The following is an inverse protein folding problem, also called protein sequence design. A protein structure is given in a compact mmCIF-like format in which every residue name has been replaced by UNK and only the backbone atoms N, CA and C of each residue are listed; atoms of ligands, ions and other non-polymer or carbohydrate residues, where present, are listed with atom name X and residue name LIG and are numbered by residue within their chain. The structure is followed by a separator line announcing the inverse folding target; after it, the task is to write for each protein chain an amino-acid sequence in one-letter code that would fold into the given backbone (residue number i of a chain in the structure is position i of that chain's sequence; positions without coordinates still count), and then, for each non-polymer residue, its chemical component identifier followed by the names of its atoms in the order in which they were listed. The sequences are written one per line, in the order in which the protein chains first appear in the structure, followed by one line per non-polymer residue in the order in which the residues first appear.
data_IF_162263375358
#
_entry.id   IF_162263375358
#
_cell.length_a   1.000
_cell.length_b   1.000
_cell.length_c   1.000
_cell.angle_alpha   90.00
_cell.angle_beta   90.00
_cell.angle_gamma   90.00
#
_symmetry.space_group_name_H-M   'P 1'
#
loop_
_entity.id
_entity.type
_entity.pdbx_description
1 polymer ?
#
# COMPACT_ATOMS: atom_id res chain seq x y z
N UNK A 1 15.62 -23.83 23.91
CA UNK A 1 15.69 -22.76 22.96
C UNK A 1 16.61 -23.45 21.71
N UNK A 2 16.13 -22.69 20.59
CA UNK A 2 16.90 -22.88 19.67
C UNK A 2 17.97 -22.44 19.22
N UNK A 3 19.23 -23.34 18.87
CA UNK A 3 20.60 -22.42 18.24
C UNK A 3 20.44 -21.58 18.10
N UNK A 4 21.02 -20.06 17.91
CA UNK A 4 21.23 -19.04 17.10
C UNK A 4 21.65 -19.03 15.56
N UNK A 5 21.02 -18.70 14.95
CA UNK A 5 21.47 -18.82 13.44
C UNK A 5 22.49 -17.95 13.01
N UNK A 6 22.80 -17.09 13.48
CA UNK A 6 24.02 -16.29 13.56
C UNK A 6 25.14 -16.39 14.68
N UNK A 7 26.60 -15.81 14.07
CA UNK A 7 27.21 -15.60 14.37
C UNK A 7 28.23 -15.04 15.95
N UNK A 8 28.53 -15.61 16.97
CA UNK A 8 29.27 -13.88 17.95
C UNK A 8 30.36 -13.34 16.69
N UNK A 9 30.90 -11.99 17.80
CA UNK A 9 32.32 -11.83 17.18
C UNK A 9 33.80 -12.12 17.54
N UNK A 10 34.00 -12.35 16.11
CA UNK A 10 35.67 -12.40 15.68
C UNK A 10 35.90 -13.72 16.58
N UNK A 11 36.36 -15.37 16.37
CA UNK A 11 36.38 -16.14 16.83
C UNK A 11 36.91 -16.51 18.46
N UNK A 12 35.80 -15.34 19.08
CA UNK A 12 35.69 -15.26 20.35
C UNK A 12 34.40 -16.05 20.63
N UNK A 13 34.41 -16.72 21.74
CA UNK A 13 33.23 -17.51 22.66
C UNK A 13 32.88 -16.41 22.80
N UNK A 14 32.08 -15.57 22.38
CA UNK A 14 30.48 -14.91 22.74
C UNK A 14 29.73 -15.91 22.24
N UNK A 15 29.07 -16.31 22.74
CA UNK A 15 28.02 -17.90 22.65
C UNK A 15 26.69 -17.25 21.71
N UNK A 16 26.55 -17.43 20.53
CA UNK A 16 25.38 -16.76 19.87
C UNK A 16 24.01 -16.86 20.44
N UNK A 17 23.42 -16.28 21.03
CA UNK A 17 22.86 -16.08 22.23
C UNK A 17 20.76 -15.86 21.22
N UNK A 18 20.15 -15.61 21.14
CA UNK A 18 19.06 -15.15 20.80
C UNK A 18 18.75 -14.02 21.75
N UNK A 19 19.00 -14.06 23.21
CA UNK A 19 18.68 -13.29 24.70
C UNK A 19 19.20 -11.84 23.72
N UNK A 20 20.60 -11.89 23.00
CA UNK A 20 21.47 -10.49 23.20
C UNK A 20 22.60 -10.51 24.32
N UNK A 21 23.19 -8.98 24.58
CA UNK A 21 22.56 -7.77 24.05
C UNK A 21 23.13 -7.66 22.58
N UNK A 22 22.34 -7.15 21.55
CA UNK A 22 22.66 -6.40 20.38
C UNK A 22 23.09 -5.14 20.17
N UNK A 23 24.73 -4.99 19.52
CA UNK A 23 24.88 -3.54 19.67
C UNK A 23 25.86 -3.93 18.22
N UNK A 24 25.72 -2.12 17.58
CA UNK A 24 26.48 -2.29 16.49
C UNK A 24 26.63 -0.81 16.02
N UNK A 25 26.75 -0.26 14.57
CA UNK A 25 26.77 0.64 13.87
C UNK A 25 26.34 0.52 12.57
N UNK A 26 25.48 1.22 12.22
CA UNK A 26 24.92 1.86 10.56
C UNK A 26 25.19 3.01 10.03
N UNK A 27 25.62 2.35 9.06
CA UNK A 27 26.35 3.55 7.95
C UNK A 27 25.76 3.31 6.38
N UNK A 28 26.26 4.11 5.48
CA UNK A 28 25.65 4.31 4.58
C UNK A 28 26.88 3.82 3.45
N UNK A 29 26.41 2.51 3.12
CA UNK A 29 26.97 1.16 2.45
C UNK A 29 28.31 2.13 1.43
N UNK A 30 27.68 3.83 0.50
CA UNK A 30 28.42 4.18 -0.78
C UNK A 30 29.43 4.95 -0.36
N UNK A 31 29.27 5.45 1.38
CA UNK A 31 30.14 7.15 1.93
C UNK A 31 30.78 5.94 2.97
N UNK A 32 30.43 5.18 4.01
CA UNK A 32 30.69 4.46 5.29
C UNK A 32 30.43 5.58 6.16
N UNK A 33 29.69 7.07 6.11
CA UNK A 33 29.29 7.82 6.90
C UNK A 33 28.33 7.01 8.38
N UNK A 34 28.17 7.12 9.47
CA UNK A 34 27.16 7.06 10.03
C UNK A 34 25.98 7.87 10.05
N UNK A 35 24.99 6.49 9.76
CA UNK A 35 23.52 7.44 9.83
C UNK A 35 23.26 7.54 11.24
N UNK A 36 22.47 8.75 11.57
CA UNK A 36 21.75 9.36 12.61
C UNK A 36 20.33 8.37 12.33
N UNK A 37 19.36 8.69 13.43
CA UNK A 37 17.97 8.80 13.36
C UNK A 37 17.43 7.40 12.90
N UNK A 38 18.27 6.80 12.47
CA UNK A 38 17.80 5.23 11.95
C UNK A 38 17.07 4.25 13.33
N UNK A 39 15.68 4.24 12.65
CA UNK A 39 14.73 3.03 14.07
C UNK A 39 15.28 1.87 13.88
N UNK A 40 15.47 1.06 14.74
CA UNK A 40 15.48 0.25 15.15
C UNK A 40 14.79 -0.75 16.01
N UNK A 41 14.37 -1.95 15.08
CA UNK A 41 13.23 -2.91 15.69
C UNK A 41 13.52 -4.24 15.66
N UNK A 42 14.01 -4.66 17.38
CA UNK A 42 14.11 -5.76 17.70
C UNK A 42 13.10 -6.75 18.05
N UNK A 43 13.03 -8.00 17.63
CA UNK A 43 11.95 -9.10 17.58
C UNK A 43 12.53 -10.63 18.21
N UNK A 44 11.71 -10.54 19.37
CA UNK A 44 12.18 -12.21 20.01
C UNK A 44 10.65 -12.63 19.82
N UNK A 45 10.97 -13.53 19.11
CA UNK A 45 9.15 -14.51 18.92
C UNK A 45 9.78 -15.70 19.63
N UNK A 46 8.50 -16.14 20.07
CA UNK A 46 8.03 -17.53 20.94
C UNK A 46 7.65 -18.27 20.52
N UNK A 47 7.50 -19.76 21.07
CA UNK A 47 6.87 -21.02 20.59
C UNK A 47 6.34 -21.81 22.37
N UNK A 48 5.09 -21.87 22.33
CA UNK A 48 4.46 -23.02 22.77
C UNK A 48 4.30 -24.38 22.34
N UNK A 49 3.88 -25.26 23.34
CA UNK A 49 3.40 -26.66 23.24
C UNK A 49 4.62 -27.52 23.43
N UNK A 50 3.81 -28.87 24.10
CA UNK A 50 4.78 -30.31 23.51
C UNK A 50 4.07 -31.18 22.97
N UNK A 51 3.84 -31.38 21.83
CA UNK A 51 3.62 -31.81 20.53
C UNK A 51 2.80 -31.19 19.36
N UNK A 52 2.09 -30.48 19.92
CA UNK A 52 1.02 -29.35 19.28
C UNK A 52 2.20 -27.93 19.13
N UNK A 53 3.02 -27.52 18.19
CA UNK A 53 3.75 -26.27 18.34
C UNK A 53 2.89 -25.14 18.07
N UNK A 54 2.26 -23.85 18.69
CA UNK A 54 1.77 -22.82 18.38
C UNK A 54 2.74 -21.30 18.42
N UNK A 55 2.51 -20.42 18.05
CA UNK A 55 3.25 -19.22 18.11
C UNK A 55 2.61 -18.93 20.02
N UNK A 56 3.46 -18.63 20.30
CA UNK A 56 3.40 -18.10 22.41
C UNK A 56 3.49 -16.23 22.29
N UNK A 57 3.73 -15.80 21.19
CA UNK A 57 3.62 -14.01 21.29
C UNK A 57 4.94 -13.49 20.49
N UNK A 58 5.57 -12.39 20.76
CA UNK A 58 6.95 -12.08 20.61
C UNK A 58 7.03 -10.68 21.56
N UNK A 59 8.23 -10.38 21.83
CA UNK A 59 8.10 -9.00 22.45
C UNK A 59 8.95 -8.42 21.79
N UNK A 60 9.06 -7.11 22.02
CA UNK A 60 9.61 -5.82 21.11
C UNK A 60 10.13 -4.64 21.72
N UNK A 61 11.30 -4.47 21.29
CA UNK A 61 12.10 -3.54 21.67
C UNK A 61 11.99 -2.13 20.35
N UNK A 62 12.38 -1.50 20.60
CA UNK A 62 12.57 -0.03 19.80
C UNK A 62 13.29 1.15 20.21
N UNK A 63 14.16 1.30 19.18
CA UNK A 63 15.75 2.55 19.65
C UNK A 63 15.79 3.36 18.05
N UNK A 64 16.29 4.43 18.71
CA UNK A 64 17.15 5.36 17.25
C UNK A 64 18.66 4.85 16.91
N UNK A 65 18.96 5.48 15.97
CA UNK A 65 20.50 5.23 15.85
C UNK A 65 21.31 6.86 16.89
N UNK A 66 22.97 6.74 17.50
CA UNK A 66 22.54 8.26 17.84
C UNK A 66 23.39 8.95 16.70
N UNK A 67 23.58 10.20 16.35
CA UNK A 67 25.02 10.72 15.62
C UNK A 67 26.28 10.23 15.36
N UNK A 68 26.50 9.41 15.94
CA UNK A 68 27.53 8.26 15.01
C UNK A 68 27.04 6.80 14.63
N UNK A 69 25.71 6.95 14.62
CA UNK A 69 25.00 6.01 13.69
C UNK A 69 24.75 4.58 14.58
N UNK A 70 25.41 5.03 15.89
CA UNK A 70 25.33 3.40 16.65
C UNK A 70 24.13 3.15 17.46
N UNK A 71 23.82 2.17 18.03
CA UNK A 71 22.87 1.23 18.47
C UNK A 71 23.29 0.60 19.31
N UNK A 72 22.30 -0.03 20.64
CA UNK A 72 22.31 -1.20 21.72
C UNK A 72 21.07 -1.31 21.39
N UNK A 73 20.46 -2.89 21.91
CA UNK A 73 19.37 -3.39 22.15
C UNK A 73 20.20 -3.99 23.28
N UNK A 74 19.10 -3.99 24.43
CA UNK A 74 19.30 -4.50 25.77
C UNK A 74 19.03 -6.11 25.53
N UNK A 75 19.45 -7.17 26.37
CA UNK A 75 18.76 -8.56 26.90
C UNK A 75 17.51 -8.36 26.94
N UNK A 76 16.90 -9.41 26.15
CA UNK A 76 15.63 -9.64 26.01
C UNK A 76 15.20 -10.03 27.79
N UNK A 77 13.74 -9.14 27.87
CA UNK A 77 13.18 -9.23 29.33
C UNK A 77 12.53 -10.69 29.66
N UNK A 78 12.44 -11.29 28.40
CA UNK A 78 11.32 -12.66 28.50
C UNK A 78 9.97 -12.13 29.38
N UNK A 79 8.78 -11.71 28.94
CA UNK A 79 7.91 -11.31 29.15
C UNK A 79 6.85 -12.22 29.07
N UNK A 80 7.42 -12.59 27.82
CA UNK A 80 6.45 -14.15 27.47
C UNK A 80 7.07 -15.03 27.76
N UNK A 81 6.04 -15.52 29.22
CA UNK A 81 6.20 -16.70 30.21
C UNK A 81 5.45 -17.95 30.20
N UNK A 82 6.01 -19.25 30.21
CA UNK A 82 5.06 -20.06 30.63
C UNK A 82 5.80 -21.62 30.82
N UNK A 83 5.07 -22.78 31.21
CA UNK A 83 5.82 -24.11 31.51
C UNK A 83 6.29 -24.45 30.02
N UNK A 84 5.64 -24.20 28.47
CA UNK A 84 6.21 -24.71 27.43
C UNK A 84 6.50 -23.48 26.40
N UNK A 85 6.65 -22.32 27.02
CA UNK A 85 7.16 -21.36 26.30
C UNK A 85 8.64 -21.42 26.36
N UNK A 86 8.60 -21.62 25.04
CA UNK A 86 10.64 -21.14 24.48
C UNK A 86 10.64 -20.19 23.48
N UNK A 87 11.81 -19.10 23.43
CA UNK A 87 12.29 -18.41 22.80
C UNK A 87 12.89 -19.49 21.45
N UNK A 88 12.40 -18.87 19.90
CA UNK A 88 13.14 -19.54 18.73
C UNK A 88 13.56 -18.53 17.60
N UNK A 89 13.08 -17.48 17.79
CA UNK A 89 13.98 -16.41 16.53
C UNK A 89 14.54 -14.74 17.49
N UNK A 90 15.17 -13.94 17.18
CA UNK A 90 15.48 -13.08 16.95
C UNK A 90 15.47 -12.48 15.52
N UNK A 91 15.05 -11.61 15.29
CA UNK A 91 15.33 -10.43 14.24
C UNK A 91 15.37 -9.16 14.80
N UNK A 92 16.50 -8.49 14.05
CA UNK A 92 16.51 -6.83 13.85
C UNK A 92 16.40 -5.96 12.63
N UNK A 93 14.94 -5.44 12.61
CA UNK A 93 14.62 -4.50 11.36
C UNK A 93 15.13 -3.40 11.33
N UNK A 94 15.83 -2.56 10.77
CA UNK A 94 16.26 -1.54 10.71
C UNK A 94 15.74 -0.75 9.47
N UNK A 95 15.27 0.32 9.74
CA UNK A 95 14.77 1.47 8.73
C UNK A 95 14.92 3.11 8.93
N UNK A 96 15.54 3.44 7.84
CA UNK A 96 15.50 4.97 7.85
C UNK A 96 15.24 5.64 6.22
N UNK A 97 14.23 6.86 5.98
CA UNK A 97 13.48 7.20 4.77
C UNK A 97 14.54 7.48 4.13
N UNK A 98 14.82 6.86 2.95
CA UNK A 98 15.73 7.29 1.70
C UNK A 98 17.07 6.39 1.66
N UNK A 99 16.77 4.83 2.52
CA UNK A 99 17.10 3.67 2.38
C UNK A 99 16.22 2.83 1.87
N UNK A 100 17.18 1.44 1.71
CA UNK A 100 16.75 0.22 1.50
C UNK A 100 17.24 -0.31 3.20
N UNK A 101 15.95 -1.17 3.71
CA UNK A 101 15.74 -1.57 5.03
C UNK A 101 16.83 -2.16 4.89
N UNK A 102 17.15 -2.73 6.25
CA UNK A 102 17.82 -4.42 6.63
C UNK A 102 16.91 -4.82 7.74
N UNK A 103 17.38 -6.78 7.53
CA UNK A 103 16.53 -7.66 8.25
C UNK A 103 17.84 -8.57 8.92
N UNK A 104 17.77 -8.87 10.11
CA UNK A 104 18.98 -9.93 10.35
C UNK A 104 19.15 -11.22 9.84
N UNK A 105 17.59 -11.80 9.29
CA UNK A 105 17.24 -13.02 9.02
C UNK A 105 17.71 -13.01 7.68
N UNK A 106 17.15 -12.58 6.86
CA UNK A 106 17.21 -12.57 5.36
C UNK A 106 17.52 -10.85 4.34
N UNK A 107 17.95 -11.70 2.94
CA UNK A 107 17.97 -10.25 2.26
C UNK A 107 16.94 -9.39 1.75
N UNK A 108 17.23 -8.81 0.91
CA UNK A 108 15.96 -8.38 0.04
C UNK A 108 14.95 -9.53 -1.14
N UNK A 109 16.43 -10.27 -1.65
CA UNK A 109 15.99 -10.88 -2.29
C UNK A 109 15.16 -12.31 -2.12
N UNK A 110 15.10 -12.28 -0.58
CA UNK A 110 14.50 -13.28 0.51
C UNK A 110 15.50 -14.66 0.66
N UNK A 111 17.00 -14.65 0.04
CA UNK A 111 18.32 -15.06 1.21
C UNK A 111 18.64 -15.23 2.49
N UNK A 112 19.26 -16.30 2.98
CA UNK A 112 19.13 -16.32 4.09
C UNK A 112 20.28 -14.92 4.67
N UNK A 113 20.31 -14.46 5.55
CA UNK A 113 21.45 -13.46 5.80
C UNK A 113 22.66 -14.21 6.92
N UNK A 114 23.77 -14.03 6.90
CA UNK A 114 25.19 -14.33 7.13
C UNK A 114 26.07 -13.97 7.64
N UNK A 115 25.49 -12.41 7.30
CA UNK A 115 26.94 -11.51 7.68
C UNK A 115 26.10 -10.70 9.18
N UNK A 116 24.98 -11.32 9.74
CA UNK A 116 24.69 -10.69 11.01
C UNK A 116 25.91 -10.95 12.61
N UNK A 117 26.09 -10.16 13.06
CA UNK A 117 26.82 -10.29 14.47
C UNK A 117 25.60 -10.29 15.65
N UNK A 118 26.32 -10.63 16.35
CA UNK A 118 25.02 -10.25 17.88
C UNK A 118 26.14 -9.04 18.40
N UNK A 119 26.95 -9.04 18.39
CA UNK A 119 28.16 -7.37 18.44
C UNK A 119 29.09 -7.13 17.90
N UNK A 120 28.99 -5.77 17.84
CA UNK A 120 29.52 -4.78 17.04
C UNK A 120 29.30 -4.97 15.72
N UNK A 121 28.05 -5.23 15.18
CA UNK A 121 27.64 -5.74 14.28
C UNK A 121 27.88 -3.93 13.19
N UNK A 122 28.14 -4.39 12.21
CA UNK A 122 28.06 -3.20 10.85
C UNK A 122 26.96 -3.55 10.34
N UNK A 123 26.13 -2.58 9.86
CA UNK A 123 25.48 -2.92 9.11
C UNK A 123 25.42 -1.37 7.67
N UNK A 124 25.38 -2.14 6.74
CA UNK A 124 26.01 -0.68 6.07
C UNK A 124 24.26 -0.99 5.16
N UNK A 125 23.74 0.31 4.80
CA UNK A 125 22.27 0.44 3.90
C UNK A 125 22.89 1.32 3.25
N UNK A 126 21.97 0.55 1.88
CA UNK A 126 22.14 1.03 0.66
C UNK A 126 21.25 2.42 0.17
N UNK A 127 21.42 3.57 -0.40
CA UNK A 127 20.75 4.65 -0.66
C UNK A 127 20.12 3.84 -1.36
N UNK A 128 18.55 4.53 -1.03
CA UNK A 128 17.08 4.04 -2.23
C UNK A 128 17.39 4.38 -3.52
N UNK A 129 17.00 3.36 -4.47
CA UNK A 129 17.28 3.93 -5.65
C UNK A 129 16.08 4.33 -6.56
N UNK A 130 16.18 4.96 -7.63
CA UNK A 130 15.00 4.99 -8.53
C UNK A 130 14.60 3.68 -8.84
N UNK A 131 15.40 2.60 -9.14
CA UNK A 131 14.63 1.36 -9.85
C UNK A 131 14.12 0.29 -9.02
N UNK A 132 14.71 1.08 -7.08
CA UNK A 132 14.06 0.05 -6.47
C UNK A 132 13.16 -0.28 -6.19
N UNK A 133 11.92 -1.08 -6.28
CA UNK A 133 10.62 -1.40 -6.46
C UNK A 133 9.77 -1.46 -4.49
N UNK A 134 9.34 -0.39 -4.43
CA UNK A 134 8.24 -0.27 -3.55
C UNK A 134 7.26 -1.47 -2.96
N UNK A 135 6.92 -1.77 -3.55
CA UNK A 135 6.42 -3.48 -3.30
C UNK A 135 7.15 -4.34 -2.34
N UNK A 136 8.17 -4.61 -3.37
CA UNK A 136 9.39 -5.61 -3.32
C UNK A 136 9.78 -5.33 -1.26
N UNK A 137 10.14 -3.84 -1.08
CA UNK A 137 10.44 -3.18 -0.06
C UNK A 137 9.22 -3.36 0.80
N UNK A 138 8.26 -2.90 0.79
CA UNK A 138 7.44 -3.44 1.74
C UNK A 138 6.95 -4.65 2.54
N UNK A 139 7.07 -5.78 1.21
CA UNK A 139 7.10 -7.43 1.53
C UNK A 139 8.45 -7.59 2.29
N UNK A 140 9.49 -7.31 1.67
CA UNK A 140 10.75 -7.16 2.70
C UNK A 140 10.72 -6.83 4.25
N UNK A 141 10.32 -5.99 4.29
CA UNK A 141 9.93 -5.09 5.61
C UNK A 141 9.65 -6.05 6.73
N UNK A 142 8.09 -6.54 5.85
CA UNK A 142 6.95 -7.18 6.62
C UNK A 142 6.77 -6.61 8.16
N UNK A 143 6.45 -5.02 8.06
CA UNK A 143 7.25 -4.62 9.33
C UNK A 143 5.80 -4.59 10.69
N UNK A 144 7.35 -4.68 11.32
CA UNK A 144 6.48 -4.62 13.27
C UNK A 144 5.48 -2.83 12.81
N UNK A 145 4.94 -3.00 13.66
CA UNK A 145 3.54 -2.50 14.04
C UNK A 145 4.42 -0.90 14.10
N UNK A 146 5.62 -0.54 14.97
CA UNK A 146 6.25 0.24 14.69
C UNK A 146 7.22 1.15 13.78
N UNK A 147 7.49 0.39 12.91
CA UNK A 147 7.84 0.53 11.49
C UNK A 147 6.80 0.70 10.38
N UNK A 148 5.83 -0.03 10.36
CA UNK A 148 4.80 0.38 9.76
C UNK A 148 4.44 1.74 9.53
N UNK A 149 4.04 2.45 10.50
CA UNK A 149 3.96 4.27 10.52
C UNK A 149 4.70 4.51 9.96
N UNK A 150 5.89 4.24 10.23
CA UNK A 150 7.73 5.31 9.27
C UNK A 150 7.66 5.00 7.86
N UNK A 151 6.59 3.75 7.48
CA UNK A 151 6.90 3.32 5.76
C UNK A 151 5.53 3.68 5.38
N UNK A 152 4.59 4.52 5.95
CA UNK A 152 3.27 4.67 5.39
C UNK A 152 3.21 5.33 4.31
N UNK A 153 4.11 6.45 3.96
CA UNK A 153 4.27 7.22 2.68
C UNK A 153 4.63 6.41 1.71
N UNK A 154 5.28 5.29 2.22
CA UNK A 154 5.83 3.97 0.53
C UNK A 154 4.28 3.45 0.35
N UNK A 155 3.77 3.15 1.49
CA UNK A 155 2.43 2.28 0.96
C UNK A 155 1.69 3.00 -0.66
N UNK A 156 1.53 4.22 -0.47
CA UNK A 156 1.15 4.99 -1.54
C UNK A 156 1.85 4.63 -3.33
N UNK A 157 3.29 4.09 -2.89
CA UNK A 157 4.17 4.76 -4.08
C UNK A 157 3.69 2.62 -4.13
N UNK A 158 3.93 2.02 -3.61
CA UNK A 158 3.89 0.77 -3.53
C UNK A 158 2.76 0.08 -4.97
N UNK A 159 1.49 0.87 -3.85
CA UNK A 159 0.35 0.54 -4.35
C UNK A 159 -0.06 1.21 -6.06
N UNK A 160 0.81 2.19 -6.42
CA UNK A 160 0.97 2.71 -7.52
C UNK A 160 1.74 1.65 -8.21
N UNK A 161 2.69 1.14 -7.78
CA UNK A 161 3.45 0.38 -8.62
C UNK A 161 2.92 -1.06 -8.65
N UNK A 162 2.16 -1.57 -8.08
CA UNK A 162 1.37 -2.71 -8.16
C UNK A 162 0.71 -2.81 -8.99
N UNK A 163 -0.07 -1.64 -8.98
CA UNK A 163 -1.14 -1.32 -9.97
C UNK A 163 -0.62 -1.58 -10.98
N UNK A 164 0.62 -1.24 -11.89
CA UNK A 164 1.34 -1.01 -12.81
C UNK A 164 1.69 -2.67 -13.47
N UNK A 165 2.36 -3.08 -12.07
CA UNK A 165 2.40 -4.64 -12.17
C UNK A 165 1.37 -5.67 -12.78
N UNK A 166 -0.24 -5.33 -12.02
CA UNK A 166 -1.23 -6.45 -12.49
C UNK A 166 -1.89 -6.26 -13.57
N UNK A 167 -1.29 -5.58 -14.22
CA UNK A 167 -1.97 -5.43 -16.05
C UNK A 167 -3.01 -4.23 -15.73
N UNK A 168 -3.08 -3.42 -14.39
CA UNK A 168 -3.12 -2.17 -14.74
C UNK A 168 -2.81 -1.14 -15.96
N UNK A 169 -1.65 -1.77 -16.92
CA UNK A 169 -1.15 -1.27 -17.82
C UNK A 169 -1.32 -2.43 -18.74
N UNK A 170 -2.09 -1.92 -19.69
CA UNK A 170 -2.33 -3.11 -21.01
C UNK A 170 -1.19 -4.04 -21.18
N UNK A 171 -1.65 -5.67 -20.99
CA UNK A 171 -0.90 -6.54 -21.80
C UNK A 171 -0.62 -6.42 -23.10
N UNK A 172 0.70 -5.80 -23.51
CA UNK A 172 1.10 -6.26 -24.61
C UNK A 172 2.17 -4.84 -25.41
N UNK A 173 3.67 -5.74 -25.01
CA UNK A 173 4.79 -5.43 -25.81
C UNK A 173 5.69 -3.94 -25.22
N UNK A 174 6.67 -4.22 -26.30
CA UNK A 174 8.47 -4.61 -25.25
C UNK A 174 9.03 -3.43 -24.42
N UNK A 175 10.15 -3.46 -23.71
CA UNK A 175 10.24 -2.74 -23.41
C UNK A 175 11.46 -1.58 -24.17
N UNK A 176 10.59 -0.41 -23.49
CA UNK A 176 11.24 0.76 -24.83
C UNK A 176 12.33 1.44 -24.15
N UNK A 177 13.29 1.86 -24.78
CA UNK A 177 14.71 2.23 -24.40
C UNK A 177 14.70 3.29 -23.49
N UNK A 178 15.30 3.88 -22.26
CA UNK A 178 15.83 4.90 -21.70
C UNK A 178 16.00 6.21 -22.27
N UNK A 179 15.65 7.11 -22.18
CA UNK A 179 16.45 8.44 -23.00
C UNK A 179 17.07 9.32 -21.32
N UNK A 180 18.30 8.97 -21.62
CA UNK A 180 19.12 9.93 -20.55
C UNK A 180 18.72 11.06 -20.43
N UNK A 181 19.04 11.81 -19.05
CA UNK A 181 19.44 13.07 -18.98
C UNK A 181 18.95 14.31 -19.12
N UNK A 182 18.70 14.99 -18.18
CA UNK A 182 18.42 16.66 -18.39
C UNK A 182 18.16 17.29 -16.77
N UNK A 183 18.92 17.82 -15.69
CA UNK A 183 19.48 19.08 -15.05
C UNK A 183 18.05 19.19 -14.61
N UNK A 184 18.50 19.57 -12.78
CA UNK A 184 17.49 20.03 -12.27
C UNK A 184 16.80 21.73 -12.50
N UNK A 185 16.23 22.07 -11.62
CA UNK A 185 15.46 22.77 -10.73
C UNK A 185 14.42 22.79 -10.08
N UNK A 186 14.21 22.82 -9.12
CA UNK A 186 13.34 22.80 -7.66
C UNK A 186 11.99 24.23 -7.76
N UNK A 187 10.92 23.22 -7.28
CA UNK A 187 9.97 24.38 -6.75
C UNK A 187 9.26 23.03 -6.19
N UNK A 188 9.39 23.31 -4.76
CA UNK A 188 9.30 22.43 -3.54
C UNK A 188 7.33 22.75 -3.84
N UNK A 189 6.59 21.46 -4.06
CA UNK A 189 5.28 21.85 -4.64
C UNK A 189 4.82 22.02 -2.49
N UNK A 190 4.51 22.71 -2.44
CA UNK A 190 3.23 22.70 -0.42
C UNK A 190 2.39 21.40 -0.50
N UNK A 191 2.94 20.32 -0.19
CA UNK A 191 2.47 19.60 0.20
C UNK A 191 1.83 19.76 1.36
N UNK A 192 0.62 20.08 1.61
CA UNK A 192 -0.33 19.64 2.75
C UNK A 192 -0.46 17.82 2.88
N UNK A 193 0.31 18.00 4.42
CA UNK A 193 0.38 16.54 4.40
C UNK A 193 -0.89 15.46 3.61
N UNK A 194 -1.00 14.37 3.14
CA UNK A 194 -1.95 13.74 3.26
C UNK A 194 -2.75 13.44 4.57
N UNK A 195 -4.05 13.53 4.64
CA UNK A 195 -4.88 13.58 6.15
C UNK A 195 -4.62 12.24 6.16
N UNK A 196 -4.14 11.58 7.46
CA UNK A 196 -4.18 10.23 8.17
C UNK A 196 -5.05 9.81 7.92
N UNK A 197 -6.22 9.98 8.12
CA UNK A 197 -7.83 8.90 8.70
C UNK A 197 -9.10 9.10 7.39
N UNK A 198 -8.79 9.43 6.35
CA UNK A 198 -9.49 9.73 5.25
C UNK A 198 -9.67 8.63 4.19
N UNK A 199 -10.69 8.51 3.71
CA UNK A 199 -10.65 7.66 2.16
C UNK A 199 -11.24 8.37 1.15
N UNK A 200 -10.73 8.31 0.05
CA UNK A 200 -11.86 9.40 -1.11
C UNK A 200 -13.18 8.63 -1.21
N UNK A 201 -14.03 9.10 -1.09
CA UNK A 201 -15.13 9.09 -2.00
C UNK A 201 -15.49 9.50 -2.93
N UNK A 202 -16.02 9.20 -3.90
CA UNK A 202 -16.40 9.28 -5.56
C UNK A 202 -17.76 8.72 -5.91
N UNK A 203 -18.23 7.59 -4.79
CA UNK A 203 -19.68 7.43 -5.45
C UNK A 203 -20.94 8.43 -5.64
N UNK A 204 -20.75 9.11 -5.11
CA UNK A 204 -21.67 10.68 -5.47
C UNK A 204 -21.08 11.46 -6.53
N UNK A 205 -20.33 10.91 -7.16
CA UNK A 205 -20.36 11.85 -8.42
C UNK A 205 -21.07 11.13 -10.01
N UNK A 206 -21.47 9.80 -9.73
CA UNK A 206 -22.26 9.13 -10.79
C UNK A 206 -23.14 8.31 -10.13
N UNK A 207 -24.49 8.62 -9.86
CA UNK A 207 -25.03 7.49 -9.36
C UNK A 207 -26.30 6.72 -10.25
N UNK A 208 -26.51 5.33 -9.86
CA UNK A 208 -27.27 4.53 -10.57
C UNK A 208 -28.25 5.09 -11.33
N UNK A 209 -29.45 6.00 -10.43
CA UNK A 209 -30.32 6.98 -10.97
C UNK A 209 -29.79 7.68 -12.25
N UNK A 210 -29.08 8.21 -12.30
CA UNK A 210 -27.72 9.51 -13.28
C UNK A 210 -27.54 8.68 -14.67
N UNK A 211 -26.81 7.24 -14.12
CA UNK A 211 -26.78 6.74 -15.58
C UNK A 211 -28.07 6.33 -16.52
N UNK A 212 -28.88 5.44 -15.59
CA UNK A 212 -30.02 5.15 -16.23
C UNK A 212 -30.98 6.16 -16.92
N UNK A 213 -30.63 7.61 -16.80
CA UNK A 213 -31.57 8.78 -16.85
C UNK A 213 -30.80 8.77 -18.32
N UNK A 214 -29.25 8.72 -18.04
CA UNK A 214 -28.63 9.30 -19.58
C UNK A 214 -28.42 8.22 -20.34
N UNK A 215 -28.51 6.46 -19.95
CA UNK A 215 -28.52 5.58 -20.83
C UNK A 215 -29.94 5.18 -21.54
N UNK A 216 -30.88 5.70 -20.84
CA UNK A 216 -32.30 4.99 -21.02
C UNK A 216 -32.04 3.17 -20.25
N UNK A 217 -31.48 2.59 -19.81
CA UNK A 217 -30.72 1.60 -18.93
C UNK A 217 -32.40 1.90 -17.37
N UNK A 218 -33.10 0.78 -17.77
CA UNK A 218 -34.13 0.41 -16.91
C UNK A 218 -33.76 -0.87 -15.50
N UNK A 219 -32.91 -1.60 -15.61
CA UNK A 219 -32.63 -2.28 -15.02
C UNK A 219 -31.68 -1.88 -13.38
N UNK A 220 -31.59 -2.36 -12.62
CA UNK A 220 -31.02 -2.16 -11.37
C UNK A 220 -29.51 -2.51 -11.63
N UNK A 221 -29.06 -1.63 -10.47
CA UNK A 221 -27.18 -1.62 -10.29
C UNK A 221 -26.75 -1.95 -9.21
N UNK A 222 -25.73 -3.17 -8.46
CA UNK A 222 -25.08 -2.66 -7.15
C UNK A 222 -24.24 -1.93 -7.60
N UNK A 223 -23.81 -1.49 -6.72
CA UNK A 223 -22.66 -0.47 -6.54
C UNK A 223 -21.67 -1.14 -5.76
N UNK A 224 -20.30 -1.43 -6.07
CA UNK A 224 -19.25 -1.93 -5.85
C UNK A 224 -17.82 -1.35 -6.04
N UNK A 225 -16.69 -1.92 -5.47
CA UNK A 225 -15.96 -1.51 -5.39
C UNK A 225 -14.60 -2.31 -6.49
N UNK A 226 -14.45 -2.04 -8.07
CA UNK A 226 -13.49 -2.68 -8.32
C UNK A 226 -12.53 -3.71 -7.74
N UNK A 227 -12.35 -4.92 -8.50
CA UNK A 227 -11.33 -5.85 -8.07
C UNK A 227 -9.94 -5.40 -7.90
N UNK A 228 -9.62 -4.62 -9.09
CA UNK A 228 -8.38 -4.75 -9.24
C UNK A 228 -7.46 -3.22 -8.36
N UNK A 229 -7.96 -2.64 -7.50
CA UNK A 229 -7.52 -1.31 -6.67
C UNK A 229 -8.63 -0.94 -5.81
N UNK A 230 -7.73 -1.91 -4.54
CA UNK A 230 -8.38 -0.69 -3.61
C UNK A 230 -8.25 0.60 -2.93
N UNK A 231 -9.48 1.33 -2.36
CA UNK A 231 -9.97 2.46 -2.37
C UNK A 231 -8.40 2.96 -1.21
N UNK A 232 -8.14 4.73 -1.28
CA UNK A 232 -7.47 4.91 -0.92
C UNK A 232 -8.09 6.50 -0.44
N UNK A 233 -7.23 7.17 -0.08
CA UNK A 233 -6.85 8.90 0.70
C UNK A 233 -7.17 9.70 -0.57
N UNK A 234 -6.54 9.04 -1.96
CA UNK A 234 -6.59 9.48 -2.87
C UNK A 234 -7.02 8.80 -4.29
N UNK A 235 -7.47 7.89 -4.14
CA UNK A 235 -7.77 7.09 -5.12
C UNK A 235 -9.19 6.28 -4.61
N UNK A 236 -10.46 6.43 -5.40
CA UNK A 236 -11.85 5.12 -5.75
C UNK A 236 -11.92 5.00 -7.00
N UNK A 237 -11.85 3.85 -7.08
CA UNK A 237 -13.05 3.05 -8.12
C UNK A 237 -14.14 2.55 -7.58
N UNK A 238 -15.22 2.87 -9.07
CA UNK A 238 -16.69 2.34 -8.23
C UNK A 238 -17.21 1.88 -9.59
N UNK A 239 -17.76 0.59 -8.80
CA UNK A 239 -18.53 -0.18 -9.68
C UNK A 239 -19.72 -0.11 -9.95
N UNK A 240 -20.40 0.10 -11.01
CA UNK A 240 -22.19 0.29 -11.17
C UNK A 240 -22.01 -1.49 -11.86
N UNK A 241 -22.67 -2.51 -11.37
CA UNK A 241 -22.53 -3.50 -12.11
C UNK A 241 -23.92 -3.99 -12.21
N UNK A 242 -24.45 -3.97 -13.31
CA UNK A 242 -25.75 -4.44 -13.98
C UNK A 242 -26.36 -5.49 -13.21
N UNK A 243 -26.99 -5.72 -11.94
CA UNK A 243 -27.65 -6.50 -11.58
C UNK A 243 -27.97 -7.61 -12.99
N UNK A 244 -28.29 -8.87 -12.73
CA UNK A 244 -28.31 -10.11 -13.48
C UNK A 244 -28.38 -9.84 -15.16
N UNK A 245 -27.29 -9.07 -15.76
CA UNK A 245 -26.54 -9.07 -16.82
C UNK A 245 -25.28 -9.36 -16.58
N UNK A 246 -25.02 -9.23 -18.13
CA UNK A 246 -23.51 -9.42 -18.57
C UNK A 246 -22.32 -8.16 -18.50
N UNK A 247 -21.32 -8.20 -18.21
CA UNK A 247 -20.05 -7.46 -18.03
C UNK A 247 -20.04 -6.16 -19.31
N UNK A 248 -20.97 -6.42 -20.01
CA UNK A 248 -21.14 -5.70 -21.17
C UNK A 248 -22.10 -4.21 -20.79
N UNK A 249 -23.38 -4.77 -19.86
CA UNK A 249 -23.82 -3.58 -19.32
C UNK A 249 -23.35 -2.84 -18.13
N UNK A 250 -22.33 -2.98 -17.65
CA UNK A 250 -21.44 -2.80 -16.31
C UNK A 250 -20.49 -1.18 -16.93
N UNK A 251 -20.52 -0.45 -15.89
CA UNK A 251 -20.16 1.23 -15.74
C UNK A 251 -18.69 1.09 -15.01
N UNK A 252 -17.84 1.50 -14.93
CA UNK A 252 -16.70 1.57 -14.15
C UNK A 252 -16.47 2.98 -13.92
N UNK A 253 -16.14 3.99 -13.23
CA UNK A 253 -14.69 4.80 -12.86
C UNK A 253 -14.25 4.90 -11.80
N UNK A 254 -12.88 5.37 -12.33
CA UNK A 254 -11.91 5.13 -11.32
C UNK A 254 -11.55 7.24 -11.45
N UNK A 255 -11.15 7.53 -10.07
CA UNK A 255 -10.94 8.84 -9.61
C UNK A 255 -9.48 8.86 -9.05
N UNK A 256 -9.04 10.07 -9.62
CA UNK A 256 -7.60 9.94 -9.13
C UNK A 256 -7.34 11.59 -8.03
N UNK A 257 -7.63 12.49 -6.23
CA UNK A 257 -7.65 13.19 -6.30
C UNK A 257 -6.70 14.02 -5.53
N UNK A 258 -5.74 14.73 -6.27
CA UNK A 258 -4.59 15.38 -5.58
C UNK A 258 -4.02 13.77 -5.24
N UNK A 259 -3.15 13.37 -5.98
CA UNK A 259 -2.38 12.53 -5.97
C UNK A 259 -0.91 12.44 -5.41
N UNK A 260 -0.30 11.60 -4.95
CA UNK A 260 0.71 12.48 -4.28
C UNK A 260 1.82 12.24 -5.66
N UNK A 261 2.46 13.04 -5.98
CA UNK A 261 3.51 12.84 -7.03
C UNK A 261 2.96 13.48 -8.06
N UNK A 262 1.61 14.35 -7.95
CA UNK A 262 1.36 15.42 -8.66
C UNK A 262 0.15 14.07 -9.81
N UNK A 263 0.27 15.10 -10.51
CA UNK A 263 -0.84 14.54 -12.23
C UNK A 263 -0.11 14.08 -12.90
N UNK A 264 1.01 13.73 -13.16
CA UNK A 264 1.62 12.78 -14.09
C UNK A 264 1.54 11.65 -14.21
N UNK A 265 1.72 10.58 -12.58
CA UNK A 265 1.17 9.29 -12.86
C UNK A 265 -0.09 8.78 -13.01
N UNK A 266 -0.99 9.99 -13.11
CA UNK A 266 -2.43 9.99 -13.60
C UNK A 266 -2.45 9.84 -15.18
N UNK A 267 -2.21 11.37 -15.57
CA UNK A 267 -1.69 10.96 -16.85
C UNK A 267 -1.12 10.04 -17.75
N UNK A 268 -0.15 9.30 -17.52
CA UNK A 268 0.45 8.31 -18.04
C UNK A 268 -0.20 6.61 -17.54
N UNK A 269 -1.01 6.84 -16.70
CA UNK A 269 -2.06 5.73 -16.50
C UNK A 269 -3.14 5.70 -17.45
N UNK A 270 -3.77 7.08 -17.87
CA UNK A 270 -4.79 6.85 -18.61
C UNK A 270 -4.50 6.88 -20.05
N UNK A 271 -3.27 7.19 -20.57
CA UNK A 271 -2.88 7.25 -21.88
C UNK A 271 -2.33 5.93 -22.20
N UNK A 272 -1.56 5.06 -21.26
CA UNK A 272 -1.49 3.41 -21.45
C UNK A 272 -2.85 2.78 -21.16
N UNK A 273 -3.53 3.24 -20.70
CA UNK A 273 -4.82 2.58 -20.70
C UNK A 273 -5.80 2.56 -22.21
N UNK A 274 -5.44 3.78 -22.53
CA UNK A 274 -6.11 4.48 -23.84
C UNK A 274 -5.10 5.00 -24.95
N UNK A 275 -4.62 3.60 -25.36
CA UNK A 275 -3.15 3.55 -26.02
C UNK A 275 -3.27 4.13 -27.41
N UNK A 276 -2.84 5.35 -28.16
CA UNK A 276 -2.77 5.69 -29.49
C UNK A 276 -3.73 6.85 -29.70
N UNK A 277 -4.66 7.25 -28.53
CA UNK A 277 -5.66 8.37 -28.69
C UNK A 277 -4.61 9.50 -28.56
N UNK A 278 -5.07 10.77 -29.04
CA UNK A 278 -4.32 12.01 -29.13
C UNK A 278 -5.23 12.67 -27.89
N UNK A 279 -4.93 13.41 -26.76
CA UNK A 279 -5.94 14.33 -25.85
C UNK A 279 -6.77 15.42 -26.88
N UNK A 280 -7.94 15.28 -26.50
CA UNK A 280 -9.30 16.68 -27.31
C UNK A 280 -9.36 17.07 -26.09
N UNK A 281 -10.48 18.18 -26.70
CA UNK A 281 -11.01 19.21 -25.84
C UNK A 281 -12.67 18.57 -24.94
N UNK A 282 -12.91 17.38 -25.30
CA UNK A 282 -14.64 17.33 -25.15
C UNK A 282 -14.41 17.38 -23.81
N UNK A 283 -13.87 17.02 -23.04
CA UNK A 283 -14.77 17.10 -20.95
C UNK A 283 -13.89 18.24 -20.89
N UNK A 284 -12.25 18.10 -20.79
CA UNK A 284 -11.37 19.51 -20.52
C UNK A 284 -10.26 19.56 -21.43
N UNK A 285 -9.15 20.29 -21.24
CA UNK A 285 -8.16 20.38 -22.42
C UNK A 285 -7.70 18.74 -22.87
N UNK A 286 -7.67 17.98 -21.52
CA UNK A 286 -6.40 16.83 -21.90
C UNK A 286 -7.91 15.85 -21.15
N UNK A 287 -8.75 15.43 -22.44
CA UNK A 287 -9.74 14.09 -22.38
C UNK A 287 -9.06 13.15 -23.54
N UNK A 288 -9.13 11.96 -23.19
CA UNK A 288 -8.58 10.69 -24.22
C UNK A 288 -10.22 10.02 -24.56
N UNK A 289 -10.53 9.35 -25.46
CA UNK A 289 -11.47 9.30 -26.12
C UNK A 289 -11.19 8.16 -26.49
N UNK A 290 -11.82 6.71 -26.28
CA UNK A 290 -11.25 5.62 -26.64
C UNK A 290 -12.84 4.24 -27.03
N UNK A 291 -12.49 4.10 -28.19
CA UNK A 291 -14.08 3.15 -28.51
C UNK A 291 -12.88 1.63 -29.01
N UNK A 292 -13.68 0.73 -28.47
CA UNK A 292 -12.79 -1.07 -28.55
C UNK A 292 -14.13 -1.62 -28.40
N UNK A 293 -14.11 -2.99 -29.43
CA UNK A 293 -15.09 -3.72 -29.09
C UNK A 293 -15.78 -4.22 -28.11
N UNK A 294 -16.73 -3.93 -27.92
CA UNK A 294 -17.40 -4.37 -26.17
C UNK A 294 -17.38 -3.22 -25.18
N UNK A 295 -16.22 -1.91 -25.40
CA UNK A 295 -16.27 -1.04 -24.70
C UNK A 295 -16.35 0.23 -24.55
N UNK A 296 -16.24 1.46 -24.80
CA UNK A 296 -16.39 2.53 -24.88
C UNK A 296 -15.53 3.10 -23.43
N UNK A 297 -14.59 3.63 -22.99
CA UNK A 297 -13.82 4.48 -22.45
C UNK A 297 -13.51 6.37 -22.42
N UNK A 298 -13.37 7.11 -21.53
CA UNK A 298 -13.11 8.52 -21.92
C UNK A 298 -12.74 8.69 -20.48
N UNK A 299 -10.90 9.30 -20.40
CA UNK A 299 -10.34 9.60 -19.38
C UNK A 299 -10.11 10.90 -19.66
N UNK A 300 -9.82 11.58 -18.19
CA UNK A 300 -9.76 13.07 -18.49
C UNK A 300 -8.92 13.65 -17.00
N UNK A 301 -8.32 14.56 -17.90
CA UNK A 301 -7.57 15.21 -16.01
C UNK A 301 -8.10 16.48 -16.23
N UNK A 302 -8.66 17.50 -14.79
CA UNK A 302 -8.66 18.85 -14.36
C UNK A 302 -7.33 19.12 -13.90
N UNK A 303 -7.07 19.93 -14.47
CA UNK A 303 -5.50 20.23 -13.41
C UNK A 303 -5.91 21.36 -12.56
N UNK A 304 -7.21 22.16 -12.71
CA UNK A 304 -7.68 22.86 -11.74
C UNK A 304 -8.09 22.26 -10.76
N UNK A 305 -8.91 21.66 -10.68
CA UNK A 305 -9.61 20.59 -9.41
C UNK A 305 -7.96 19.59 -9.06
N UNK A 306 -7.39 19.25 -9.53
CA UNK A 306 -6.15 18.57 -9.28
C UNK A 306 -6.71 16.86 -9.46
N UNK A 307 -8.08 16.85 -10.21
CA UNK A 307 -8.71 15.59 -10.66
C UNK A 307 -8.06 15.07 -11.81
N UNK A 308 -8.37 13.51 -11.95
CA UNK A 308 -8.39 12.83 -13.00
C UNK A 308 -9.11 11.57 -12.81
N UNK A 309 -10.04 11.38 -13.99
CA UNK A 309 -10.91 10.29 -14.10
C UNK A 309 -10.56 9.33 -15.37
N UNK A 310 -10.86 8.29 -15.36
CA UNK A 310 -11.14 6.71 -16.16
C UNK A 310 -11.95 6.43 -16.26
N UNK A 311 -13.23 6.41 -16.90
CA UNK A 311 -14.62 6.34 -17.45
C UNK A 311 -14.45 4.72 -18.33
N UNK A 312 -15.02 3.66 -17.85
CA UNK A 312 -14.95 2.45 -19.09
C UNK A 312 -16.88 2.51 -19.06
N UNK A 313 -17.58 1.99 -19.81
CA UNK A 313 -18.54 1.70 -20.22
C UNK A 313 -18.92 0.78 -21.35
N UNK A 314 -19.79 -0.35 -21.15
CA UNK A 314 -19.64 -1.36 -21.75
C UNK A 314 -20.91 -0.98 -22.45
N UNK A 315 -20.28 -1.72 -23.98
CA UNK A 315 -21.23 -1.42 -25.34
C UNK A 315 -22.76 -1.45 -25.48
N UNK A 316 -23.39 -2.63 -24.32
CA UNK A 316 -24.95 -2.49 -24.24
C UNK A 316 -25.34 -1.33 -22.92
N UNK A 317 -24.44 -1.03 -22.73
CA UNK A 317 -24.90 -0.09 -21.21
C UNK A 317 -24.55 1.51 -22.00
N UNK A 318 -23.63 1.81 -22.88
CA UNK A 318 -23.32 2.94 -23.95
C UNK A 318 -23.76 2.58 -24.62
N UNK A 319 -25.27 2.91 -25.50
CA UNK A 319 -25.44 3.04 -26.62
C UNK A 319 -24.19 3.25 -27.66
N UNK A 320 -23.15 4.43 -27.57
CA UNK A 320 -22.33 4.73 -28.46
C UNK A 320 -21.25 5.78 -27.49
N UNK A 321 -20.01 6.13 -28.37
CA UNK A 321 -19.24 6.50 -27.75
C UNK A 321 -19.78 8.20 -26.88
N UNK A 322 -20.46 8.70 -27.45
CA UNK A 322 -21.04 10.16 -27.31
C UNK A 322 -22.24 9.84 -25.71
N UNK A 323 -22.69 9.02 -25.91
CA UNK A 323 -23.53 8.82 -24.27
C UNK A 323 -21.92 8.19 -22.88
N UNK A 324 -21.13 8.07 -23.67
CA UNK A 324 -19.92 7.75 -22.59
C UNK A 324 -19.25 9.38 -22.18
N UNK A 325 -18.89 10.14 -23.53
CA UNK A 325 -18.74 11.81 -23.58
C UNK A 325 -19.56 12.48 -22.46
N UNK A 326 -20.96 11.95 -22.51
CA UNK A 326 -22.13 12.73 -21.36
C UNK A 326 -21.83 12.32 -20.30
N UNK A 327 -21.49 11.04 -19.59
CA UNK A 327 -21.31 10.37 -18.19
C UNK A 327 -19.99 11.25 -17.74
N UNK A 328 -19.05 11.21 -18.59
CA UNK A 328 -17.70 11.61 -17.95
C UNK A 328 -17.95 13.70 -18.32
N UNK A 329 -18.67 14.14 -19.08
CA UNK A 329 -19.47 15.45 -18.66
C UNK A 329 -19.89 15.68 -17.40
N UNK A 330 -20.66 14.78 -17.03
CA UNK A 330 -21.63 14.52 -15.78
C UNK A 330 -20.63 14.77 -14.48
N UNK A 331 -20.05 13.61 -14.10
CA UNK A 331 -18.76 13.87 -13.37
C UNK A 331 -18.06 14.94 -12.83
N UNK A 332 -17.59 15.70 -14.47
CA UNK A 332 -16.74 16.46 -14.20
C UNK A 332 -17.30 18.12 -13.90
N UNK A 333 -18.60 18.10 -14.21
CA UNK A 333 -19.72 19.00 -13.49
C UNK A 333 -19.97 18.64 -12.10
N UNK A 334 -19.70 17.27 -11.19
CA UNK A 334 -20.17 17.20 -10.16
C UNK A 334 -18.67 16.62 -9.46
N UNK A 335 -17.73 17.53 -9.67
CA UNK A 335 -16.26 17.09 -8.75
C UNK A 335 -16.39 17.83 -7.49
N UNK A 336 -17.34 18.75 -7.04
CA UNK A 336 -17.58 19.29 -5.92
C UNK A 336 -18.21 18.08 -4.84
N UNK A 337 -18.47 16.97 -5.33
CA UNK A 337 -19.38 16.16 -4.57
C UNK A 337 -18.49 15.52 -4.14
N UNK A 338 -17.29 15.33 -4.62
CA UNK A 338 -16.07 14.84 -4.14
C UNK A 338 -15.90 14.84 -2.52
N UNK A 339 -16.04 13.47 -1.50
CA UNK A 339 -15.90 14.03 -0.36
C UNK A 339 -14.76 13.09 0.22
N UNK A 340 -14.94 13.27 1.67
CA UNK A 340 -13.40 12.14 2.24
C UNK A 340 -14.00 11.49 3.41
N UNK A 341 -14.09 10.74 3.37
CA UNK A 341 -14.69 9.84 4.72
C UNK A 341 -13.76 9.03 5.74
N UNK A 342 -13.86 8.91 7.02
CA UNK A 342 -13.24 8.90 8.23
C UNK A 342 -12.94 7.17 7.77
N UNK A 343 -12.07 6.60 7.95
CA UNK A 343 -11.91 5.50 8.20
C UNK A 343 -12.14 5.23 9.77
N UNK A 344 -13.12 4.43 10.16
CA UNK A 344 -13.85 3.70 11.21
C UNK A 344 -13.32 2.91 11.66
N UNK A 345 -12.27 3.08 12.48
CA UNK A 345 -11.60 1.93 13.24
C UNK A 345 -13.29 0.88 14.14
N UNK A 346 -13.54 -0.82 13.69
CA UNK A 346 -13.92 -1.51 14.55
C UNK A 346 -14.15 -0.90 15.83
N UNK A 347 -14.86 -0.38 16.62
CA UNK A 347 -14.80 -0.43 18.15
C UNK A 347 -15.39 -1.90 18.31
N UNK A 348 -14.05 -2.72 19.41
CA UNK A 348 -14.16 -3.62 19.80
C UNK A 348 -15.45 -4.03 20.34
N UNK A 349 -15.91 -5.19 19.73
CA UNK A 349 -17.67 -4.98 19.95
C UNK A 349 -17.14 -5.60 21.90
N UNK A 350 -17.93 -5.18 22.92
CA UNK A 350 -18.31 -5.56 23.90
C UNK A 350 -18.78 -7.12 23.67
N UNK A 351 -18.56 -7.82 25.10
CA UNK A 351 -18.53 -9.47 25.36
C UNK A 351 -20.41 -9.10 24.90
N UNK A 352 -20.55 -10.54 24.47
CA UNK A 352 -22.32 -10.45 24.05
C UNK A 352 -22.76 -10.30 25.57
N UNK A 353 -23.70 -9.96 26.28
CA UNK A 353 -24.61 -10.43 27.35
C UNK A 353 -25.00 -11.83 27.07
N UNK A 354 -24.98 -12.83 27.66
CA UNK A 354 -25.71 -14.33 27.41
C UNK A 354 -27.54 -13.63 27.84
N UNK A 355 -28.49 -14.26 27.50
CA UNK A 355 -29.35 -14.30 27.26
C UNK A 355 -29.93 -15.88 28.61
N UNK A 356 -30.81 -14.41 29.19
CA UNK A 356 -31.12 -15.38 30.77
C UNK A 356 -32.75 -16.29 29.95
N UNK A 357 -32.46 -17.56 30.52
CA UNK A 357 -33.04 -18.71 30.76
C UNK A 357 -34.02 -17.89 30.71
N UNK A 358 -35.60 -18.57 29.42
CA UNK A 358 -36.92 -18.64 30.17
C UNK A 358 -37.19 -19.66 30.95
N UNK A 359 -37.63 -19.13 31.84
CA UNK A 359 -38.16 -20.64 32.77
C UNK A 359 -40.06 -20.46 32.33
N UNK A 360 -40.44 -21.90 32.12
CA UNK A 360 -41.61 -22.00 31.84
C UNK A 360 -42.10 -22.21 33.04
N UNK A 361 -43.24 -21.46 33.41
CA UNK A 361 -44.34 -21.69 34.30
C UNK A 361 -45.80 -22.30 33.96
N UNK A 362 -45.58 -23.69 34.48
CA UNK A 362 -47.10 -24.32 34.90
C UNK A 362 -47.64 -23.91 35.91
N UNK A 363 -48.99 -23.93 34.97
CA UNK A 363 -50.45 -23.63 35.97
C UNK A 363 -51.54 -23.83 35.41
N UNK A 364 -52.67 -24.20 35.75
CA UNK A 364 -52.38 -24.98 36.82
C UNK A 364 -53.20 -26.43 36.75
#
# INVERSE_FOLDING_TARGET
MRPAPFKGFRDQVTDASLHGPFDGQIVDESTGEPIADATIVAVWSYDHGDGFIGPAGSEIFEATTDEAGRYRVPEAKLEVRGPTTRLVSFELVVYKRGYVAYRSNRMTDGSARTDFTVRHNRIALQKWRQTDSHVDHLVFLAAPRSIQKLTYWEQDLANLELFRSQGGAAEGLPEAETPAGGGATGEKPDAKSPRKDTLLDASALLTPDEVRTRTGYSGEFTVTEPTDLKRTSFYHGVHLQATGQSQTHDLIYRVWSAPPGGMKPVIDTIEETLPGVKPSGEVTEETWVFETKGVFAVGFVDREAKVGVLLTCGDQQCADIHTAIILAKWIHRNLDRLSEEAISTPTAGAPAAAGAATREEETP
#
